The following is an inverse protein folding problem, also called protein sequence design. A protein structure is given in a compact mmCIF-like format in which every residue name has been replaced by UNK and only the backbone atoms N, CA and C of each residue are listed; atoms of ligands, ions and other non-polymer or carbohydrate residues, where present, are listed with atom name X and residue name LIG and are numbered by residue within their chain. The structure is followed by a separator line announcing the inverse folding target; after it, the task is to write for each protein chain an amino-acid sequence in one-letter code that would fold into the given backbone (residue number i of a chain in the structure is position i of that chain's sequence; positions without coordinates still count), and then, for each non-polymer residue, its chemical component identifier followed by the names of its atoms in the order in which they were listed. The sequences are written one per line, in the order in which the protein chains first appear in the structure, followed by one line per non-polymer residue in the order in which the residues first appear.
data_IF_375762282457
#
_entry.id   IF_375762282457
#
_cell.length_a   1.000
_cell.length_b   1.000
_cell.length_c   1.000
_cell.angle_alpha   90.00
_cell.angle_beta   90.00
_cell.angle_gamma   90.00
#
_symmetry.space_group_name_H-M   'P 1'
#
loop_
_entity.id
_entity.type
_entity.pdbx_description
1 polymer ?
#
# COMPACT_ATOMS: atom_id res chain seq x y z
N UNK A 1 15.75 -2.21 -28.41
CA UNK A 1 15.88 -3.42 -28.84
C UNK A 1 17.27 -4.07 -28.22
N UNK A 2 18.47 -3.47 -27.64
CA UNK A 2 19.03 -3.97 -26.21
C UNK A 2 18.58 -4.35 -25.40
N UNK A 3 17.67 -3.37 -24.71
CA UNK A 3 17.01 -4.84 -23.30
C UNK A 3 16.46 -6.03 -23.83
N UNK A 4 16.98 -6.35 -24.91
CA UNK A 4 16.28 -7.55 -24.64
C UNK A 4 17.61 -8.92 -24.76
N UNK A 5 18.48 -8.44 -24.91
CA UNK A 5 19.77 -8.97 -24.85
C UNK A 5 20.40 -9.15 -23.55
N UNK A 6 19.46 -8.76 -22.45
CA UNK A 6 19.60 -9.31 -20.83
C UNK A 6 18.57 -10.95 -20.57
N UNK A 7 19.36 -11.71 -20.83
CA UNK A 7 18.98 -13.41 -20.67
C UNK A 7 18.21 -12.91 -19.40
N UNK A 8 18.83 -12.26 -17.84
CA UNK A 8 18.40 -12.06 -16.48
C UNK A 8 17.04 -11.22 -16.61
N UNK A 9 17.09 -10.06 -17.44
CA UNK A 9 15.78 -9.40 -17.69
C UNK A 9 15.01 -9.88 -18.28
N UNK A 10 15.08 -10.83 -19.12
CA UNK A 10 14.37 -11.48 -20.06
C UNK A 10 13.40 -12.75 -19.15
N UNK A 11 13.90 -13.00 -18.19
CA UNK A 11 13.13 -13.69 -17.20
C UNK A 11 12.49 -13.61 -15.95
N UNK A 12 12.86 -12.57 -15.79
CA UNK A 12 12.46 -11.28 -14.62
C UNK A 12 10.86 -11.03 -15.24
N UNK A 13 10.79 -10.37 -16.95
CA UNK A 13 9.51 -10.13 -17.45
C UNK A 13 8.69 -11.78 -17.63
N UNK A 14 9.01 -12.35 -18.21
CA UNK A 14 8.07 -13.95 -17.69
C UNK A 14 8.03 -14.33 -16.69
N UNK A 15 8.61 -14.37 -15.44
CA UNK A 15 8.59 -14.42 -14.14
C UNK A 15 7.00 -13.61 -13.80
N UNK A 16 6.99 -12.44 -13.66
CA UNK A 16 6.21 -11.48 -13.70
C UNK A 16 4.64 -11.30 -14.49
N UNK A 17 4.90 -11.73 -15.93
CA UNK A 17 3.68 -12.00 -16.45
C UNK A 17 3.14 -13.19 -16.38
N UNK A 18 3.77 -14.08 -16.12
CA UNK A 18 3.20 -15.46 -15.62
C UNK A 18 2.28 -15.44 -14.23
N UNK A 19 3.05 -14.85 -13.17
CA UNK A 19 2.42 -13.94 -12.25
C UNK A 19 0.98 -13.47 -12.32
N UNK A 20 1.02 -12.53 -13.15
CA UNK A 20 0.06 -11.60 -13.37
C UNK A 20 -1.33 -12.66 -14.02
N UNK A 21 -0.51 -13.32 -14.99
CA UNK A 21 -1.34 -14.35 -15.42
C UNK A 21 -2.41 -15.17 -14.51
N UNK A 22 -1.47 -16.00 -13.59
CA UNK A 22 -2.22 -16.94 -12.29
C UNK A 22 -3.76 -16.26 -11.86
N UNK A 23 -3.48 -14.52 -11.41
CA UNK A 23 -4.46 -14.12 -11.08
C UNK A 23 -5.71 -13.42 -11.82
N UNK A 24 -5.21 -13.13 -13.04
CA UNK A 24 -5.84 -12.93 -14.19
C UNK A 24 -6.38 -14.24 -14.68
N UNK A 25 -5.88 -15.35 -14.77
CA UNK A 25 -6.55 -16.61 -15.32
C UNK A 25 -6.85 -17.00 -14.32
N UNK A 26 -7.78 -16.96 -13.22
CA UNK A 26 -8.50 -17.85 -12.03
C UNK A 26 -9.57 -17.82 -12.32
N UNK A 27 -9.96 -19.10 -11.74
CA UNK A 27 -11.26 -19.24 -11.07
C UNK A 27 -11.84 -18.51 -10.01
N UNK A 28 -12.82 -18.05 -10.02
CA UNK A 28 -13.22 -17.24 -8.30
C UNK A 28 -13.96 -18.41 -7.50
N UNK A 29 -13.47 -18.13 -6.19
CA UNK A 29 -13.88 -18.69 -4.95
C UNK A 29 -15.18 -18.02 -3.93
N UNK A 30 -16.38 -18.58 -3.72
CA UNK A 30 -17.23 -17.71 -3.65
C UNK A 30 -17.77 -18.90 -1.93
N UNK A 31 -17.72 -17.60 -0.78
CA UNK A 31 -17.98 -18.01 0.55
C UNK A 31 -19.60 -17.21 0.37
N UNK A 32 -21.05 -18.13 0.59
CA UNK A 32 -22.04 -17.50 0.61
C UNK A 32 -22.54 -17.45 2.29
N UNK A 33 -22.73 -16.78 2.83
CA UNK A 33 -23.12 -16.68 4.12
C UNK A 33 -24.98 -16.10 4.60
N UNK A 34 -25.76 -17.01 4.27
CA UNK A 34 -26.92 -17.25 4.39
C UNK A 34 -27.47 -16.24 5.41
N UNK A 35 -28.29 -15.06 4.45
CA UNK A 35 -28.88 -13.62 5.08
C UNK A 35 -27.78 -13.01 5.34
N UNK A 36 -27.02 -12.90 4.82
CA UNK A 36 -25.85 -11.88 5.43
C UNK A 36 -24.40 -11.50 3.97
N UNK A 37 -25.07 -10.59 3.09
CA UNK A 37 -24.44 -10.36 1.85
C UNK A 37 -23.20 -9.63 1.95
N UNK A 38 -23.53 -8.91 3.14
CA UNK A 38 -22.09 -8.20 3.77
C UNK A 38 -20.89 -8.98 4.23
N UNK A 39 -21.08 -10.14 4.81
CA UNK A 39 -20.16 -11.04 4.93
C UNK A 39 -19.69 -11.82 4.20
N UNK A 40 -20.70 -12.41 2.84
CA UNK A 40 -20.77 -13.33 1.61
C UNK A 40 -18.77 -12.45 1.21
N UNK A 41 -18.41 -13.01 0.34
CA UNK A 41 -17.19 -13.23 -0.38
C UNK A 41 -16.87 -13.75 -1.44
N UNK A 42 -16.26 -12.88 -2.17
CA UNK A 42 -15.65 -13.84 -3.57
C UNK A 42 -14.10 -13.36 -3.50
N UNK A 43 -13.04 -14.15 -4.18
CA UNK A 43 -11.85 -14.18 -4.28
C UNK A 43 -11.09 -14.81 -5.52
N UNK A 44 -10.65 -14.53 -6.33
CA UNK A 44 -9.86 -15.17 -7.23
C UNK A 44 -8.95 -16.05 -6.48
N UNK A 45 -8.87 -17.52 -6.95
CA UNK A 45 -7.97 -18.63 -6.75
C UNK A 45 -7.03 -18.65 -7.63
N UNK A 46 -5.58 -18.43 -7.64
CA UNK A 46 -4.67 -18.09 -8.57
C UNK A 46 -4.37 -19.34 -9.44
N UNK A 47 -4.43 -19.46 -10.70
CA UNK A 47 -3.89 -20.72 -11.27
C UNK A 47 -2.90 -20.90 -11.14
N UNK A 48 -3.19 -22.77 -10.76
CA UNK A 48 -1.63 -23.34 -10.62
C UNK A 48 -0.69 -23.38 -11.54
N UNK A 49 -0.98 -23.58 -12.42
CA UNK A 49 -0.08 -23.65 -13.67
C UNK A 49 0.72 -22.07 -14.00
N UNK A 50 0.20 -21.26 -14.16
CA UNK A 50 0.91 -19.97 -14.88
C UNK A 50 1.79 -19.61 -13.31
N UNK A 51 1.56 -19.55 -12.00
CA UNK A 51 2.04 -20.00 -10.73
C UNK A 51 3.30 -20.67 -10.61
N UNK A 52 3.45 -21.91 -11.38
CA UNK A 52 4.36 -22.62 -11.47
C UNK A 52 5.41 -22.17 -12.07
N UNK A 53 4.73 -21.79 -13.92
CA UNK A 53 5.77 -21.04 -14.17
C UNK A 53 6.64 -20.27 -13.94
N UNK A 54 5.47 -19.21 -12.71
CA UNK A 54 6.25 -17.52 -12.48
C UNK A 54 7.53 -18.20 -11.96
N UNK A 55 7.50 -19.46 -10.99
CA UNK A 55 8.55 -19.36 -10.03
C UNK A 55 9.42 -20.38 -10.99
N UNK A 56 9.30 -20.92 -12.03
CA UNK A 56 10.22 -21.63 -12.69
C UNK A 56 11.28 -20.34 -13.54
N UNK A 57 10.64 -19.46 -14.09
CA UNK A 57 11.28 -18.09 -14.44
C UNK A 57 11.81 -17.25 -13.42
N UNK A 58 11.35 -17.46 -12.44
CA UNK A 58 12.56 -16.98 -11.08
C UNK A 58 13.33 -17.81 -11.06
N UNK A 59 13.57 -18.74 -10.74
CA UNK A 59 14.51 -19.58 -10.63
C UNK A 59 15.92 -19.66 -12.18
N UNK A 60 15.30 -19.29 -12.78
CA UNK A 60 16.06 -18.86 -14.19
C UNK A 60 16.69 -17.83 -14.04
N UNK A 61 15.94 -16.82 -13.78
CA UNK A 61 16.49 -15.37 -13.87
C UNK A 61 17.85 -15.57 -12.81
N UNK A 62 17.75 -16.02 -11.67
CA UNK A 62 18.45 -16.07 -10.22
C UNK A 62 19.64 -16.63 -11.20
N UNK A 63 19.84 -18.02 -11.51
CA UNK A 63 20.46 -18.74 -12.03
C UNK A 63 21.47 -17.61 -13.63
N UNK A 64 20.77 -16.84 -14.27
CA UNK A 64 21.43 -15.81 -15.37
C UNK A 64 22.07 -14.81 -14.85
N UNK A 65 21.61 -14.62 -13.53
CA UNK A 65 22.15 -13.10 -12.84
C UNK A 65 23.69 -13.52 -12.46
N UNK A 66 23.86 -15.02 -12.24
CA UNK A 66 25.26 -15.56 -11.71
C UNK A 66 25.63 -15.81 -13.23
N UNK A 67 25.51 -15.98 -14.24
CA UNK A 67 26.38 -16.18 -15.10
C UNK A 67 26.85 -15.22 -15.96
N UNK A 68 28.35 -14.59 -15.35
CA UNK A 68 29.14 -13.19 -15.83
C UNK A 68 29.24 -12.86 -16.92
N UNK A 69 28.18 -12.51 -17.85
CA UNK A 69 28.66 -11.74 -18.81
C UNK A 69 27.98 -10.47 -18.16
N UNK A 70 29.38 -8.97 -18.55
CA UNK A 70 29.09 -7.56 -18.20
C UNK A 70 27.63 -7.16 -18.70
N UNK A 71 26.90 -7.14 -17.87
CA UNK A 71 25.41 -6.80 -18.37
C UNK A 71 25.02 -4.73 -17.49
N UNK A 72 24.90 -3.94 -18.30
CA UNK A 72 24.38 -2.71 -18.27
C UNK A 72 23.43 -2.87 -16.52
N UNK A 73 24.02 -2.65 -15.70
CA UNK A 73 23.41 -2.50 -13.92
C UNK A 73 21.83 -2.16 -14.06
N UNK A 74 21.68 -0.74 -14.63
CA UNK A 74 20.35 -0.82 -14.94
C UNK A 74 19.46 -1.92 -15.24
N UNK A 75 19.75 -2.99 -16.48
CA UNK A 75 18.76 -3.79 -16.82
C UNK A 75 18.78 -4.99 -16.01
N UNK A 76 19.76 -4.99 -14.88
CA UNK A 76 19.60 -5.77 -13.52
C UNK A 76 19.17 -5.04 -12.91
N UNK A 77 18.79 -4.16 -12.67
CA UNK A 77 18.29 -3.32 -11.68
C UNK A 77 16.29 -3.39 -11.84
N UNK A 78 16.07 -3.06 -12.99
CA UNK A 78 14.98 -2.86 -13.46
C UNK A 78 14.69 -4.44 -13.38
N UNK A 79 15.55 -5.89 -13.76
CA UNK A 79 14.94 -6.75 -14.02
C UNK A 79 14.80 -7.35 -12.01
N UNK A 80 15.00 -7.07 -11.15
CA UNK A 80 15.37 -7.20 -9.63
C UNK A 80 14.16 -6.58 -9.54
N UNK A 81 13.70 -5.11 -9.90
CA UNK A 81 12.15 -4.36 -9.06
C UNK A 81 11.30 -5.34 -9.90
N UNK A 82 11.48 -6.22 -11.06
CA UNK A 82 10.12 -6.75 -11.60
C UNK A 82 10.00 -8.15 -10.84
N UNK A 83 11.30 -8.59 -10.33
CA UNK A 83 11.14 -10.18 -9.05
C UNK A 83 10.79 -9.44 -7.70
N UNK A 84 10.95 -8.56 -7.25
CA UNK A 84 10.17 -8.03 -6.30
C UNK A 84 8.87 -8.02 -6.17
N UNK A 85 8.54 -7.20 -7.69
CA UNK A 85 6.91 -7.01 -7.59
C UNK A 85 6.49 -8.77 -7.65
N UNK A 86 6.82 -9.64 -8.16
CA UNK A 86 6.68 -10.99 -8.01
C UNK A 86 6.74 -11.48 -6.70
N UNK A 87 7.29 -11.12 -6.21
CA UNK A 87 7.42 -11.75 -4.70
C UNK A 87 5.94 -11.18 -3.63
N UNK A 88 5.89 -9.70 -4.13
CA UNK A 88 4.95 -9.21 -3.27
C UNK A 88 3.69 -10.12 -4.22
N UNK A 89 3.26 -9.99 -5.12
CA UNK A 89 2.09 -10.64 -5.69
C UNK A 89 2.19 -11.95 -5.54
N UNK A 90 3.20 -13.21 -5.53
CA UNK A 90 2.98 -14.45 -5.78
C UNK A 90 3.53 -15.37 -4.47
N UNK A 91 4.63 -14.74 -3.67
CA UNK A 91 5.03 -15.62 -2.68
C UNK A 91 4.52 -15.05 -0.91
N UNK A 92 4.93 -14.17 -0.53
CA UNK A 92 5.30 -13.86 0.96
C UNK A 92 5.24 -12.63 0.81
N UNK A 93 5.13 -11.56 2.16
CA UNK A 93 6.13 -10.58 2.21
C UNK A 93 7.35 -10.53 2.79
N UNK A 94 8.11 -11.44 3.37
CA UNK A 94 8.93 -11.50 3.91
C UNK A 94 10.19 -11.67 2.37
N UNK A 95 9.75 -12.68 1.50
CA UNK A 95 10.80 -12.87 0.36
C UNK A 95 10.41 -11.00 -0.35
N UNK A 96 9.17 -10.28 -0.65
CA UNK A 96 9.33 -8.98 -1.02
C UNK A 96 9.91 -8.13 -0.01
N UNK A 97 10.22 -8.07 1.15
CA UNK A 97 11.18 -7.75 2.08
C UNK A 97 12.36 -7.17 1.69
N UNK A 98 12.56 -8.73 1.50
CA UNK A 98 14.42 -9.01 1.35
C UNK A 98 14.78 -8.66 0.02
N UNK A 99 13.79 -8.88 -0.75
CA UNK A 99 14.30 -8.47 -2.55
C UNK A 99 14.19 -6.87 -2.94
N UNK A 100 13.42 -6.13 -2.22
CA UNK A 100 13.32 -4.41 -1.60
C UNK A 100 14.77 -4.38 -1.08
N UNK A 101 15.55 -5.02 -0.06
CA UNK A 101 16.43 -4.76 0.14
C UNK A 101 17.99 -4.84 -0.36
N UNK A 102 17.49 -5.98 -1.24
CA UNK A 102 18.88 -6.68 -2.00
C UNK A 102 18.69 -5.19 -3.54
N UNK A 103 17.52 -4.49 -3.67
CA UNK A 103 17.65 -3.67 -4.87
C UNK A 103 18.43 -2.39 -4.17
N UNK A 104 18.20 -2.10 -2.95
CA UNK A 104 18.94 -0.56 -2.46
C UNK A 104 20.28 -1.30 -2.10
N UNK A 105 20.58 -2.32 -1.85
CA UNK A 105 22.34 -2.51 -1.63
C UNK A 105 23.08 -2.55 -2.90
N UNK A 106 22.16 -3.04 -4.29
CA UNK A 106 22.47 -3.37 -5.46
C UNK A 106 22.74 -1.59 -6.19
N UNK A 107 21.85 -0.90 -5.49
CA UNK A 107 21.90 0.59 -6.45
C UNK A 107 23.32 1.65 -5.63
N UNK A 108 23.07 1.35 -4.38
CA UNK A 108 24.21 2.22 -3.34
C UNK A 108 25.58 1.13 -4.22
N UNK A 109 25.62 -0.12 -4.46
CA UNK A 109 27.03 -0.59 -5.04
C UNK A 109 26.92 -0.21 -6.53
N UNK A 110 26.40 -0.12 -7.31
CA UNK A 110 26.81 0.10 -8.81
C UNK A 110 25.80 1.59 -9.30
N UNK A 111 25.80 2.44 -8.03
CA UNK A 111 25.18 4.34 -7.99
C UNK A 111 25.63 4.78 -9.51
N UNK A 112 26.77 5.13 -9.45
CA UNK A 112 27.89 5.67 -10.44
C UNK A 112 27.46 4.98 -12.12
N UNK A 113 27.20 3.49 -12.38
CA UNK A 113 26.96 2.97 -13.72
C UNK A 113 25.80 3.18 -14.07
N UNK A 114 24.93 3.11 -13.09
CA UNK A 114 23.30 3.22 -13.19
C UNK A 114 23.28 4.86 -13.79
N UNK A 115 23.64 6.01 -13.46
CA UNK A 115 23.34 7.18 -13.23
C UNK A 115 24.41 7.32 -14.73
N UNK A 116 25.05 6.74 -15.59
CA UNK A 116 25.87 7.04 -16.49
C UNK A 116 25.00 6.49 -17.93
N UNK A 117 24.30 4.97 -17.78
CA UNK A 117 23.70 4.01 -18.51
C UNK A 117 22.33 4.77 -18.81
N UNK A 118 22.32 4.68 -20.33
CA UNK A 118 20.86 5.60 -21.13
C UNK A 118 19.64 4.80 -20.52
N UNK A 119 19.72 3.70 -19.85
CA UNK A 119 18.62 3.17 -19.44
C UNK A 119 18.18 3.33 -17.82
N UNK A 120 19.38 4.14 -16.98
CA UNK A 120 19.55 4.86 -15.78
C UNK A 120 18.40 5.21 -15.10
N UNK A 121 17.97 5.97 -15.40
CA UNK A 121 16.65 7.15 -15.36
C UNK A 121 15.02 6.04 -14.96
N UNK A 122 15.30 5.55 -16.22
CA UNK A 122 14.12 4.32 -15.87
C UNK A 122 14.10 3.43 -14.78
N UNK A 123 15.46 2.72 -14.17
CA UNK A 123 15.90 1.91 -13.49
C UNK A 123 15.45 2.49 -12.13
N UNK A 124 16.03 3.78 -11.76
CA UNK A 124 16.47 4.46 -10.43
C UNK A 124 14.67 5.35 -10.31
N UNK A 125 13.86 5.05 -11.40
CA UNK A 125 11.92 5.70 -10.69
C UNK A 125 11.63 4.25 -10.65
N UNK A 126 11.93 3.40 -11.30
CA UNK A 126 11.09 2.03 -11.07
C UNK A 126 11.78 1.91 -9.55
N UNK A 127 12.79 1.41 -9.21
CA UNK A 127 13.21 1.61 -7.87
C UNK A 127 12.58 2.21 -7.17
N UNK A 128 12.38 3.37 -7.20
CA UNK A 128 12.11 4.42 -6.13
C UNK A 128 10.44 4.20 -5.89
N UNK A 129 9.77 3.90 -6.91
CA UNK A 129 8.09 3.20 -6.72
C UNK A 129 8.05 2.18 -6.22
N UNK A 130 9.25 1.34 -6.49
CA UNK A 130 9.30 0.36 -5.08
C UNK A 130 9.30 0.39 -3.93
N UNK A 131 10.37 1.12 -3.51
CA UNK A 131 10.79 1.60 -2.52
C UNK A 131 9.59 2.15 -1.54
N UNK A 132 9.33 3.03 -2.29
CA UNK A 132 8.02 4.30 -1.79
C UNK A 132 6.69 3.17 -1.64
N UNK A 133 6.21 2.14 -2.24
CA UNK A 133 5.09 1.27 -2.06
C UNK A 133 5.13 0.35 -1.24
N UNK A 134 6.73 0.35 -0.78
CA UNK A 134 7.47 -0.75 0.29
C UNK A 134 6.91 -0.26 1.64
N UNK A 135 6.83 1.21 1.73
CA UNK A 135 6.55 1.66 3.09
C UNK A 135 5.43 1.20 4.15
N UNK A 136 4.60 1.26 3.36
CA UNK A 136 3.14 1.12 3.83
C UNK A 136 3.11 -0.25 4.64
N UNK A 137 3.96 -1.12 4.27
CA UNK A 137 3.90 -2.50 4.23
C UNK A 137 4.37 -2.53 5.75
N UNK A 138 6.09 -2.11 5.90
CA UNK A 138 6.71 -1.97 7.13
C UNK A 138 6.17 -2.64 8.06
N UNK A 139 6.99 -3.33 8.74
CA UNK A 139 6.49 -3.93 10.13
C UNK A 139 6.14 -2.61 11.14
N UNK A 140 5.13 -2.46 11.83
CA UNK A 140 4.62 -1.70 13.18
C UNK A 140 5.83 -1.36 14.19
N UNK A 141 6.39 -2.17 14.17
CA UNK A 141 7.82 -1.97 15.02
C UNK A 141 8.92 -0.61 14.36
N UNK A 142 9.33 -1.44 12.54
CA UNK A 142 9.79 -0.13 12.26
C UNK A 142 8.85 1.57 11.90
N UNK A 143 7.45 1.16 12.08
CA UNK A 143 6.78 2.23 11.62
C UNK A 143 6.69 3.44 13.20
N UNK A 144 6.74 2.73 14.35
CA UNK A 144 6.46 3.25 15.56
C UNK A 144 8.18 4.33 16.13
N UNK A 145 8.48 3.60 14.98
CA UNK A 145 10.38 4.47 15.27
C UNK A 145 11.38 3.98 16.27
N UNK A 146 10.58 2.41 16.57
CA UNK A 146 11.39 1.38 17.21
C UNK A 146 12.67 1.14 15.70
N UNK A 147 14.09 1.86 16.23
CA UNK A 147 15.17 1.42 14.95
C UNK A 147 15.38 -0.51 15.36
N UNK A 148 15.68 -1.52 14.60
CA UNK A 148 16.02 -2.64 14.32
C UNK A 148 16.89 -3.08 15.14
N UNK A 149 17.41 -2.85 15.99
CA UNK A 149 18.97 -2.64 16.49
C UNK A 149 18.83 -4.60 17.18
N UNK A 150 18.02 -4.88 17.88
CA UNK A 150 17.83 -5.96 18.43
C UNK A 150 18.13 -7.48 17.71
N UNK A 151 16.57 -7.35 16.70
CA UNK A 151 16.34 -8.49 15.59
C UNK A 151 17.08 -7.73 15.08
N UNK A 152 18.17 -8.85 14.01
CA UNK A 152 19.12 -8.30 13.25
C UNK A 152 18.56 -8.62 11.88
N UNK A 153 17.76 -7.75 11.54
CA UNK A 153 17.09 -7.33 9.93
C UNK A 153 18.61 -5.99 9.96
N UNK A 154 18.75 -6.53 8.61
CA UNK A 154 19.71 -4.97 8.12
C UNK A 154 19.49 -4.06 8.05
N UNK A 155 19.95 -3.18 8.82
CA UNK A 155 20.01 -1.78 8.51
C UNK A 155 19.44 -1.13 7.60
N UNK A 156 18.46 -0.59 7.29
CA UNK A 156 17.89 0.14 6.39
C UNK A 156 18.90 1.46 6.40
N UNK A 157 19.75 1.49 6.12
CA UNK A 157 20.94 2.42 5.75
C UNK A 157 20.00 3.61 6.09
N UNK A 158 20.65 4.69 6.85
CA UNK A 158 20.06 5.82 6.97
C UNK A 158 20.13 6.77 5.79
N UNK A 159 19.30 7.66 5.83
CA UNK A 159 18.27 8.45 4.28
C UNK A 159 19.00 8.97 3.81
N UNK A 160 20.58 9.58 4.42
CA UNK A 160 21.97 10.28 3.93
C UNK A 160 22.27 9.31 2.96
N UNK A 161 22.72 8.48 3.03
CA UNK A 161 23.25 7.81 1.75
C UNK A 161 23.07 7.72 0.67
N UNK A 162 21.50 7.99 0.54
CA UNK A 162 20.94 7.82 -0.91
C UNK A 162 20.22 9.47 -1.05
N UNK A 163 20.52 10.36 -0.78
CA UNK A 163 19.47 11.28 -0.67
C UNK A 163 19.84 11.96 -2.32
N UNK A 164 20.90 12.00 -2.28
CA UNK A 164 20.71 12.19 -4.11
C UNK A 164 20.37 11.84 -5.05
N UNK A 165 20.05 10.59 -4.70
CA UNK A 165 19.45 9.62 -5.98
C UNK A 165 18.33 9.87 -5.53
N UNK A 166 17.77 9.59 -4.38
CA UNK A 166 16.43 10.24 -4.20
C UNK A 166 15.39 11.28 -4.39
N UNK A 167 16.54 12.57 -4.52
CA UNK A 167 16.28 13.52 -4.85
C UNK A 167 16.56 13.83 -6.43
N UNK A 168 16.84 13.12 -7.37
CA UNK A 168 16.99 12.77 -8.75
C UNK A 168 15.84 12.22 -8.94
N UNK A 169 15.12 10.80 -8.57
CA UNK A 169 14.00 10.25 -8.31
C UNK A 169 12.62 11.58 -8.10
N UNK A 170 12.71 11.97 -7.21
CA UNK A 170 11.43 13.04 -6.88
C UNK A 170 11.34 14.25 -7.80
N UNK A 171 12.23 14.60 -8.29
CA UNK A 171 12.58 15.80 -9.10
C UNK A 171 11.87 15.30 -10.68
N UNK A 172 12.21 14.11 -10.89
CA UNK A 172 11.81 13.43 -11.78
C UNK A 172 10.48 12.91 -12.27
N UNK A 173 9.95 12.89 -10.72
CA UNK A 173 8.46 12.30 -10.67
C UNK A 173 7.79 12.88 -12.31
N UNK A 174 6.44 12.27 -12.69
CA UNK A 174 5.49 12.67 -13.21
C UNK A 174 4.32 13.03 -12.21
N UNK A 175 3.60 13.62 -12.90
CA UNK A 175 2.79 14.16 -11.79
C UNK A 175 1.65 13.11 -11.28
N UNK A 176 1.51 12.00 -12.11
CA UNK A 176 0.87 10.55 -11.46
C UNK A 176 1.88 10.17 -10.29
N UNK A 177 2.98 10.12 -10.60
CA UNK A 177 3.73 8.97 -9.90
C UNK A 177 4.15 9.96 -8.42
N UNK A 178 3.95 11.80 -8.67
CA UNK A 178 4.13 12.53 -7.51
C UNK A 178 3.00 12.14 -6.68
N UNK A 179 1.52 11.88 -7.15
CA UNK A 179 0.26 12.08 -6.14
C UNK A 179 0.36 10.43 -5.46
N UNK A 180 1.27 9.40 -6.45
CA UNK A 180 1.08 8.23 -5.81
C UNK A 180 1.99 8.30 -4.37
N UNK A 181 3.26 9.02 -5.00
CA UNK A 181 4.07 9.16 -3.35
C UNK A 181 3.57 9.71 -2.58
N UNK A 182 2.92 11.27 -2.25
CA UNK A 182 2.25 11.87 -1.68
C UNK A 182 1.51 10.83 -0.53
N UNK A 183 0.24 10.36 -1.41
CA UNK A 183 -0.69 9.19 -0.95
C UNK A 183 0.05 8.41 -0.22
N UNK A 184 0.90 7.18 -0.56
CA UNK A 184 1.75 6.68 0.10
C UNK A 184 2.14 7.23 1.05
N UNK A 185 3.29 8.05 1.21
CA UNK A 185 3.87 8.71 2.42
C UNK A 185 2.52 9.09 3.68
N UNK A 186 1.54 9.97 3.13
CA UNK A 186 0.28 10.24 3.22
C UNK A 186 -0.34 9.31 4.68
N UNK A 187 -0.56 7.88 3.92
CA UNK A 187 -1.42 7.02 4.51
C UNK A 187 -0.20 6.45 6.16
N UNK A 188 1.00 5.97 5.57
CA UNK A 188 1.96 6.15 6.26
C UNK A 188 2.07 6.62 7.57
N UNK A 189 2.18 7.86 7.65
CA UNK A 189 2.54 9.09 8.37
C UNK A 189 0.92 9.39 9.14
N UNK A 190 -0.56 9.16 9.28
CA UNK A 190 -1.73 8.09 9.52
C UNK A 190 -1.46 7.30 9.86
N UNK A 191 -0.87 6.30 9.66
CA UNK A 191 -0.46 5.08 9.89
C UNK A 191 -0.06 4.95 11.64
N UNK A 192 1.37 5.56 11.72
CA UNK A 192 2.43 6.00 12.59
C UNK A 192 1.63 6.15 14.13
N UNK A 193 0.44 7.72 13.22
CA UNK A 193 0.28 8.52 14.07
C UNK A 193 -0.98 7.94 14.56
N UNK A 194 -1.98 7.00 14.36
CA UNK A 194 -2.87 6.03 15.29
C UNK A 194 -2.40 5.32 15.91
N UNK A 195 -1.37 4.58 15.77
CA UNK A 195 -0.47 3.43 16.40
C UNK A 195 0.43 4.30 18.05
N UNK A 196 0.93 5.46 17.19
CA UNK A 196 1.03 6.16 18.64
C UNK A 196 -0.05 6.42 20.01
N UNK A 197 -0.97 7.18 19.11
CA UNK A 197 -2.02 7.27 20.55
C UNK A 197 -3.00 6.48 20.39
N UNK A 198 -2.92 5.06 20.10
CA UNK A 198 -3.51 4.32 20.46
C UNK A 198 -3.16 3.23 21.54
N UNK A 199 -1.54 2.95 21.49
CA UNK A 199 -1.01 2.02 22.07
C UNK A 199 -0.36 3.05 23.52
N UNK A 200 -0.34 4.40 22.76
CA UNK A 200 0.05 5.45 24.19
C UNK A 200 -1.03 5.38 25.27
N UNK A 201 -2.18 5.48 24.85
CA UNK A 201 -3.08 5.62 26.14
C UNK A 201 -3.76 4.16 26.56
N UNK A 202 -3.59 3.06 26.12
CA UNK A 202 -3.48 2.05 26.53
C UNK A 202 -2.41 1.88 27.27
N UNK A 203 -1.27 2.20 27.65
CA UNK A 203 -0.30 2.29 28.12
C UNK A 203 -0.82 3.29 29.51
N UNK A 204 -1.17 4.24 29.52
CA UNK A 204 -1.32 5.20 30.46
C UNK A 204 -2.43 4.70 31.39
N UNK A 205 -3.40 3.79 31.00
CA UNK A 205 -4.31 2.98 31.44
C UNK A 205 -3.99 2.09 32.44
N UNK A 206 -2.57 1.87 32.36
CA UNK A 206 -2.22 0.77 32.94
C UNK A 206 -1.59 1.10 34.36
N UNK A 207 -1.73 1.63 35.44
CA UNK A 207 -1.26 2.28 36.25
C UNK A 207 0.01 1.45 37.08
N UNK A 208 -0.08 0.32 36.96
CA UNK A 208 1.53 -0.73 37.29
C UNK A 208 1.83 -1.39 36.09
N UNK A 209 3.40 -1.24 35.40
CA UNK A 209 4.56 -1.70 34.97
C UNK A 209 5.44 -1.38 34.05
N UNK A 210 6.70 -1.94 33.92
CA UNK A 210 7.70 -1.10 33.35
C UNK A 210 7.66 -0.54 32.05
N UNK A 211 8.31 0.56 31.35
CA UNK A 211 8.73 1.40 30.60
C UNK A 211 7.58 0.92 29.24
N UNK A 212 7.70 2.03 28.21
CA UNK A 212 6.30 2.24 27.45
C UNK A 212 6.78 1.57 26.00
N UNK A 213 7.83 0.53 25.93
CA UNK A 213 7.81 -0.47 24.87
C UNK A 213 7.25 -1.54 24.79
N UNK A 214 6.76 -2.38 26.22
CA UNK A 214 6.61 -3.47 26.55
C UNK A 214 5.89 -4.43 26.01
N UNK A 215 4.52 -3.37 26.33
CA UNK A 215 3.23 -4.74 26.44
C UNK A 215 2.50 -4.74 24.81
N UNK A 216 2.95 -3.28 24.04
CA UNK A 216 2.59 -3.02 22.75
C UNK A 216 3.08 -4.40 21.74
N UNK A 217 4.55 -3.62 22.14
CA UNK A 217 5.89 -4.56 21.72
C UNK A 217 5.32 -6.23 21.88
N UNK A 218 4.65 -6.74 23.68
CA UNK A 218 4.25 -8.15 24.15
C UNK A 218 3.44 -8.45 22.73
N UNK A 219 2.30 -7.74 22.69
CA UNK A 219 1.11 -7.98 22.40
C UNK A 219 1.30 -8.06 20.64
N UNK A 220 2.20 -7.16 20.11
CA UNK A 220 2.60 -7.50 18.87
C UNK A 220 3.45 -8.45 18.53
N UNK A 221 4.57 -8.74 19.52
CA UNK A 221 5.25 -10.06 19.12
C UNK A 221 4.89 -11.64 19.41
N UNK A 222 3.76 -11.27 20.50
CA UNK A 222 3.15 -12.71 20.99
C UNK A 222 1.77 -12.76 19.71
N UNK A 223 1.56 -11.99 19.11
CA UNK A 223 0.41 -12.18 17.99
C UNK A 223 0.85 -12.56 16.80
N UNK A 224 2.25 -12.23 16.15
CA UNK A 224 2.82 -12.70 15.26
C UNK A 224 3.84 -13.70 15.44
N UNK A 225 3.83 -14.30 16.52
CA UNK A 225 4.03 -16.08 17.02
C UNK A 225 5.55 -16.10 16.70
N UNK A 226 7.08 -15.01 16.77
CA UNK A 226 7.82 -14.68 16.98
C UNK A 226 8.81 -15.15 18.44
N UNK A 227 9.53 -15.77 17.73
CA UNK A 227 10.17 -16.48 19.19
C UNK A 227 10.65 -15.13 20.32
N UNK A 228 10.79 -15.65 21.70
CA UNK A 228 10.96 -14.42 22.57
C UNK A 228 12.15 -14.28 22.46
N UNK A 229 13.03 -12.74 21.85
CA UNK A 229 14.20 -12.29 22.18
C UNK A 229 14.36 -12.17 23.78
N UNK A 230 15.43 -13.06 24.49
CA UNK A 230 15.21 -13.62 25.92
C UNK A 230 15.94 -11.71 26.05
N UNK A 231 15.19 -11.14 27.50
CA UNK A 231 15.30 -9.39 28.16
C UNK A 231 16.89 -9.54 28.21
N UNK A 232 17.42 -9.19 27.29
CA UNK A 232 18.85 -8.12 27.63
C UNK A 232 19.14 -7.50 26.24
N UNK A 233 18.81 -5.97 26.26
CA UNK A 233 20.16 -5.37 27.43
C UNK A 233 19.69 -3.59 27.74
N UNK A 234 19.80 -3.67 28.64
CA UNK A 234 19.72 -1.90 28.98
C UNK A 234 19.70 -0.78 27.88
N UNK A 235 18.82 -0.29 28.05
CA UNK A 235 19.23 1.56 27.78
C UNK A 235 19.22 1.78 26.44
N UNK A 236 18.46 0.84 25.39
CA UNK A 236 18.06 1.85 24.09
C UNK A 236 16.62 2.32 24.23
N UNK A 237 17.08 3.77 24.63
CA UNK A 237 15.66 4.66 25.26
C UNK A 237 15.15 5.17 23.50
N UNK A 238 14.68 4.03 23.07
CA UNK A 238 13.90 4.59 21.54
C UNK A 238 12.71 5.31 21.81
N UNK A 239 13.37 6.49 21.55
CA UNK A 239 11.96 7.69 21.75
C UNK A 239 11.09 8.16 20.25
N UNK A 240 9.95 7.67 20.31
CA UNK A 240 9.25 6.95 19.73
C UNK A 240 9.10 8.73 18.82
N UNK A 241 8.71 9.07 17.86
CA UNK A 241 8.72 9.82 16.85
C UNK A 241 7.78 11.09 17.39
N UNK A 242 8.00 11.85 18.39
CA UNK A 242 7.36 13.09 18.31
C UNK A 242 5.76 13.14 17.59
N UNK A 243 4.66 12.83 18.21
CA UNK A 243 3.17 13.38 17.38
C UNK A 243 3.57 15.02 16.50
N UNK A 244 3.90 15.88 17.07
CA UNK A 244 4.19 16.95 16.65
C UNK A 244 5.41 17.36 15.35
N UNK A 245 6.12 15.93 15.29
CA UNK A 245 7.40 16.06 14.06
C UNK A 245 6.32 14.85 12.88
N UNK A 246 5.32 14.15 13.33
CA UNK A 246 4.65 13.55 12.20
C UNK A 246 3.57 14.45 11.79
N UNK A 247 3.28 15.53 12.61
CA UNK A 247 2.29 16.48 11.95
C UNK A 247 2.90 17.61 11.03
N UNK A 248 3.92 17.56 11.68
CA UNK A 248 5.03 19.08 10.41
C UNK A 248 5.33 17.74 9.00
N UNK A 249 5.46 16.45 9.13
CA UNK A 249 5.57 15.55 7.96
C UNK A 249 4.28 15.43 6.91
N UNK A 250 3.25 15.49 8.13
CA UNK A 250 2.12 15.50 6.95
C UNK A 250 1.63 17.30 6.30
N UNK A 251 1.79 17.91 7.27
CA UNK A 251 1.94 19.24 6.56
C UNK A 251 2.79 19.41 5.31
N UNK A 252 4.17 19.20 5.12
CA UNK A 252 5.03 18.49 4.27
C UNK A 252 4.18 17.93 3.15
N UNK A 253 3.23 16.85 3.18
CA UNK A 253 2.43 16.34 2.32
C UNK A 253 1.86 16.79 1.59
N UNK A 254 0.86 18.07 2.50
CA UNK A 254 -0.10 19.06 1.82
C UNK A 254 0.53 20.21 1.13
N UNK A 255 1.38 20.95 1.31
CA UNK A 255 2.31 21.21 0.44
C UNK A 255 2.61 20.56 -0.71
N UNK A 256 2.86 19.76 -1.22
CA UNK A 256 3.63 18.80 -1.90
C UNK A 256 1.91 18.71 -2.68
N UNK A 257 0.96 18.40 -2.13
CA UNK A 257 -0.01 18.10 -2.79
C UNK A 257 -0.81 19.22 -3.50
N UNK A 258 -0.14 20.23 -3.32
CA UNK A 258 -0.31 22.03 -4.04
C UNK A 258 0.25 22.14 -4.86
N UNK A 259 1.37 21.92 -4.71
CA UNK A 259 2.28 21.74 -5.87
C UNK A 259 1.95 20.39 -7.05
N UNK A 260 1.00 19.58 -6.64
CA UNK A 260 0.90 18.28 -7.99
C UNK A 260 -0.32 19.41 -8.63
N UNK A 261 -1.15 19.71 -7.74
CA UNK A 261 -2.55 20.53 -8.14
C UNK A 261 -2.28 21.54 -8.96
N UNK A 262 -0.98 22.37 -8.80
CA UNK A 262 -0.63 23.43 -9.75
C UNK A 262 0.06 22.84 -11.06
N UNK A 263 0.49 21.67 -11.10
CA UNK A 263 1.50 20.90 -12.41
C UNK A 263 -0.02 20.45 -13.01
N UNK A 264 -0.92 19.77 -12.83
CA UNK A 264 -2.14 19.43 -13.51
C UNK A 264 -2.97 20.25 -14.13
N UNK A 265 -3.43 21.51 -13.18
CA UNK A 265 -3.94 22.62 -13.48
C UNK A 265 -2.67 23.75 -15.18
N UNK A 266 -1.49 23.10 -14.71
CA UNK A 266 -0.83 24.15 -15.88
C UNK A 266 -1.18 23.10 -16.93
N UNK A 267 -0.86 21.74 -17.11
CA UNK A 267 -1.07 20.71 -17.98
C UNK A 267 -2.41 21.13 -18.69
N UNK A 268 -3.24 21.40 -17.99
CA UNK A 268 -5.02 20.83 -18.86
C UNK A 268 -4.66 22.79 -19.22
N UNK A 269 -4.28 24.01 -18.58
CA UNK A 269 -4.18 25.03 -19.41
C UNK A 269 -3.52 24.92 -21.00
N UNK A 270 -2.18 24.40 -20.62
CA UNK A 270 -1.01 24.18 -21.84
C UNK A 270 -1.59 23.33 -22.74
N UNK A 271 -2.63 22.70 -22.90
CA UNK A 271 -3.02 21.57 -23.76
C UNK A 271 -4.02 22.61 -25.15
N UNK A 272 -4.40 23.71 -24.52
CA UNK A 272 -4.77 24.60 -25.27
C UNK A 272 -4.58 25.00 -26.94
N UNK A 273 -3.18 25.15 -26.63
CA UNK A 273 -2.61 25.42 -27.56
C UNK A 273 -1.94 24.30 -28.66
N UNK A 274 -1.88 23.18 -28.73
CA UNK A 274 -1.51 21.58 -29.27
C UNK A 274 -2.35 20.59 -30.02
N UNK A 275 -3.40 20.86 -29.77
CA UNK A 275 -4.47 20.14 -29.90
C UNK A 275 -4.55 20.15 -31.60
N UNK A 276 -4.39 21.03 -32.22
CA UNK A 276 -4.13 21.48 -34.03
C UNK A 276 -2.97 21.28 -34.59
N UNK A 277 -2.06 21.02 -34.42
CA UNK A 277 -1.02 21.16 -35.53
C UNK A 277 -0.48 19.62 -35.88
N UNK A 278 -1.04 18.83 -35.57
CA UNK A 278 -1.28 17.30 -36.09
C UNK A 278 -2.26 16.53 -36.07
N UNK A 279 -2.46 15.97 -37.45
CA UNK A 279 -3.79 15.40 -37.44
C UNK A 279 -3.79 13.77 -36.93
N UNK A 280 -3.62 13.57 -35.93
CA UNK A 280 -2.99 12.39 -34.83
C UNK A 280 -4.77 11.34 -34.62
N UNK A 281 -4.94 10.77 -35.69
CA UNK A 281 -6.19 9.55 -35.20
C UNK A 281 -6.33 9.84 -33.67
N UNK A 282 -8.17 10.19 -33.99
CA UNK A 282 -8.72 10.13 -32.50
C UNK A 282 -8.61 8.77 -31.87
N UNK A 283 -8.08 8.99 -30.85
CA UNK A 283 -7.54 8.06 -29.48
C UNK A 283 -8.52 6.93 -29.74
N UNK A 284 -7.96 5.40 -29.82
CA UNK A 284 -8.52 4.10 -29.84
C UNK A 284 -9.58 4.40 -28.28
N UNK A 285 -11.18 4.34 -28.37
CA UNK A 285 -12.16 4.04 -27.61
C UNK A 285 -11.43 3.35 -26.03
N UNK A 286 -10.55 2.81 -26.01
CA UNK A 286 -9.83 1.51 -25.54
C UNK A 286 -9.13 3.10 -24.40
N UNK A 287 -8.00 3.67 -25.00
CA UNK A 287 -6.93 4.35 -24.26
C UNK A 287 -7.76 5.69 -24.19
N UNK A 288 -8.84 6.27 -24.09
CA UNK A 288 -9.71 6.87 -23.85
C UNK A 288 -10.28 6.82 -22.66
N UNK A 289 -11.11 5.56 -22.09
CA UNK A 289 -11.46 4.94 -21.14
C UNK A 289 -10.15 5.00 -19.90
N UNK A 290 -9.13 4.26 -20.49
CA UNK A 290 -7.72 4.05 -19.24
C UNK A 290 -7.68 5.30 -18.64
N UNK A 291 -7.32 6.37 -19.96
CA UNK A 291 -6.97 8.21 -19.45
C UNK A 291 -8.05 8.55 -18.76
N UNK A 292 -9.45 8.00 -18.92
CA UNK A 292 -10.36 8.73 -17.93
C UNK A 292 -10.40 7.65 -16.28
N UNK A 293 -10.02 6.27 -16.62
CA UNK A 293 -10.08 6.04 -15.38
C UNK A 293 -9.24 6.41 -14.89
N UNK A 294 -7.75 6.28 -15.15
CA UNK A 294 -6.20 7.10 -14.25
C UNK A 294 -7.11 8.70 -13.88
N UNK A 295 -7.93 9.29 -14.32
CA UNK A 295 -8.16 10.69 -14.00
C UNK A 295 -8.91 10.47 -12.59
N UNK A 296 -9.51 9.30 -12.72
CA UNK A 296 -10.88 9.23 -11.45
C UNK A 296 -10.15 8.73 -10.56
N UNK A 297 -9.27 7.93 -10.59
CA UNK A 297 -8.34 7.28 -9.60
C UNK A 297 -7.31 8.18 -8.90
N UNK A 298 -6.91 8.83 -9.63
CA UNK A 298 -6.04 10.35 -9.30
C UNK A 298 -6.86 11.56 -8.33
N UNK A 299 -8.16 11.58 -8.88
CA UNK A 299 -8.91 12.34 -7.86
C UNK A 299 -9.78 11.71 -6.87
N UNK A 300 -9.57 10.23 -6.99
CA UNK A 300 -9.76 9.47 -5.26
C UNK A 300 -8.90 10.02 -4.27
N UNK A 301 -7.53 9.96 -4.92
CA UNK A 301 -6.12 9.67 -3.92
C UNK A 301 -6.22 11.30 -3.39
N UNK A 302 -6.50 12.51 -4.45
CA UNK A 302 -5.93 13.52 -3.83
C UNK A 302 -7.08 13.99 -2.86
N UNK A 303 -8.44 13.40 -2.84
CA UNK A 303 -9.32 13.42 -2.08
C UNK A 303 -9.79 12.96 -0.94
N UNK A 304 -8.63 11.63 -1.09
CA UNK A 304 -8.36 10.90 0.48
C UNK A 304 -7.47 11.50 1.03
N UNK A 305 -6.29 12.01 0.67
CA UNK A 305 -5.29 13.29 0.74
C UNK A 305 -5.50 13.97 1.65
N UNK A 306 -6.82 14.93 1.11
CA UNK A 306 -7.23 16.00 2.06
C UNK A 306 -8.07 15.49 3.27
N UNK A 307 -8.55 14.53 2.95
CA UNK A 307 -9.61 14.14 3.77
C UNK A 307 -8.98 13.52 5.42
N UNK A 308 -7.78 12.79 4.73
CA UNK A 308 -6.17 12.56 6.32
C UNK A 308 -5.71 14.32 6.81
N UNK A 309 -5.53 14.97 6.10
CA UNK A 309 -5.28 16.24 6.42
C UNK A 309 -6.11 16.49 7.77
N UNK A 310 -7.57 16.58 7.04
CA UNK A 310 -8.66 17.11 8.13
C UNK A 310 -8.99 16.59 9.18
N UNK A 311 -8.81 15.21 8.90
CA UNK A 311 -8.92 14.52 10.04
C UNK A 311 -7.98 14.49 10.81
N UNK A 312 -6.55 14.69 10.51
CA UNK A 312 -5.18 14.55 11.19
C UNK A 312 -5.29 15.98 12.30
N UNK A 313 -5.89 16.82 11.82
CA UNK A 313 -5.90 18.35 12.57
C UNK A 313 -6.63 17.73 13.87
N UNK A 314 -7.64 17.39 13.73
CA UNK A 314 -8.65 16.80 14.84
C UNK A 314 -8.19 15.66 15.87
N UNK A 315 -6.69 15.47 15.62
CA UNK A 315 -6.08 15.16 16.90
C UNK A 315 -5.38 16.31 17.69
N UNK A 316 -5.59 17.80 17.30
CA UNK A 316 -4.70 18.48 17.81
C UNK A 316 -6.18 19.43 18.36
N UNK A 317 -7.23 18.96 18.90
CA UNK A 317 -8.52 19.55 18.90
C UNK A 317 -8.35 20.23 18.45
N UNK A 318 -8.66 20.56 17.09
CA UNK A 318 -8.89 21.70 15.92
C UNK A 318 -10.08 21.24 15.79
N UNK A 319 -11.40 21.88 15.77
CA UNK A 319 -13.09 21.47 15.19
C UNK A 319 -12.74 20.98 13.73
N UNK A 320 -12.99 19.92 13.23
CA UNK A 320 -13.32 19.80 11.98
C UNK A 320 -14.11 20.29 11.24
N UNK A 321 -14.23 20.44 9.94
CA UNK A 321 -14.70 21.77 9.30
C UNK A 321 -15.54 20.37 8.44
N UNK A 322 -16.99 20.32 9.51
CA UNK A 322 -17.77 19.41 9.13
C UNK A 322 -18.39 19.81 7.24
N UNK A 323 -18.65 21.14 6.82
CA UNK A 323 -18.71 21.30 5.65
C UNK A 323 -18.12 20.88 4.48
N UNK A 324 -16.63 21.28 5.01
CA UNK A 324 -15.62 20.74 4.29
C UNK A 324 -15.36 19.21 3.91
N UNK A 325 -16.12 18.34 4.93
CA UNK A 325 -16.15 16.89 5.00
C UNK A 325 -16.71 16.12 3.93
N UNK A 326 -18.41 17.03 3.84
CA UNK A 326 -19.34 16.70 3.34
C UNK A 326 -19.00 17.09 1.89
N UNK A 327 -18.66 17.72 1.52
CA UNK A 327 -18.02 18.18 0.19
C UNK A 327 -17.05 17.32 -0.69
N UNK A 328 -15.98 17.28 0.67
CA UNK A 328 -15.38 16.03 0.30
C UNK A 328 -15.64 14.17 -0.36
N UNK A 329 -16.46 14.12 0.69
CA UNK A 329 -17.51 13.03 0.48
C UNK A 329 -18.72 12.97 -0.48
N UNK A 330 -19.06 13.80 -1.02
CA UNK A 330 -20.21 13.63 -2.34
C UNK A 330 -19.04 13.66 -3.07
N UNK A 331 -18.29 14.21 -3.03
CA UNK A 331 -16.77 14.66 -4.55
C UNK A 331 -16.15 12.59 -4.22
N UNK A 332 -16.15 12.03 -3.25
CA UNK A 332 -15.70 10.77 -3.80
C UNK A 332 -16.57 9.84 -3.80
N UNK A 333 -17.99 10.07 -3.36
CA UNK A 333 -19.21 9.09 -4.45
C UNK A 333 -19.31 9.45 -5.39
N UNK A 334 -19.29 10.84 -5.81
CA UNK A 334 -19.87 11.14 -7.23
C UNK A 334 -18.60 10.29 -8.53
N UNK A 335 -17.07 10.13 -7.97
CA UNK A 335 -15.75 9.80 -8.56
C UNK A 335 -16.43 8.31 -8.93
N UNK A 336 -16.49 7.68 -7.57
CA UNK A 336 -16.77 6.11 -7.89
C UNK A 336 -17.57 5.89 -8.34
N UNK A 337 -18.87 6.25 -8.61
CA UNK A 337 -20.06 5.92 -9.37
C UNK A 337 -19.49 5.98 -10.78
N UNK A 338 -19.03 7.16 -10.85
CA UNK A 338 -18.54 6.97 -12.49
C UNK A 338 -17.43 5.68 -12.73
N UNK A 339 -16.32 5.34 -11.89
CA UNK A 339 -15.74 4.12 -12.33
C UNK A 339 -16.20 2.95 -12.61
N UNK A 340 -15.47 2.63 -13.97
CA UNK A 340 -15.67 1.29 -14.64
C UNK A 340 -15.14 0.35 -14.15
N UNK A 341 -16.01 -0.58 -13.03
CA UNK A 341 -15.45 -1.68 -12.12
C UNK A 341 -15.06 -2.86 -13.09
N UNK A 342 -14.96 -3.34 -14.10
CA UNK A 342 -13.88 -3.67 -15.39
C UNK A 342 -12.95 -3.02 -15.72
N UNK A 343 -12.47 -1.91 -15.91
CA UNK A 343 -11.02 -1.24 -15.61
C UNK A 343 -10.83 -1.61 -14.58
N UNK A 344 -11.10 -1.10 -13.18
CA UNK A 344 -10.66 -0.68 -12.26
C UNK A 344 -9.79 -2.36 -12.08
N UNK A 345 -10.51 -3.07 -12.12
CA UNK A 345 -9.85 -4.31 -11.46
C UNK A 345 -8.86 -4.81 -12.69
N UNK A 346 -8.86 -4.78 -13.57
CA UNK A 346 -7.58 -5.49 -14.74
C UNK A 346 -6.27 -4.35 -14.48
N UNK A 347 -6.66 -2.91 -14.63
CA UNK A 347 -5.11 -1.90 -14.70
C UNK A 347 -4.66 -1.27 -13.28
N UNK A 348 -5.25 -1.32 -12.25
CA UNK A 348 -4.78 -1.14 -10.81
C UNK A 348 -3.84 -2.49 -10.16
N UNK A 349 -3.25 -3.41 -10.95
CA UNK A 349 -2.62 -4.26 -10.94
C UNK A 349 -1.50 -4.05 -9.48
N UNK A 350 -0.66 -3.28 -9.63
CA UNK A 350 0.42 -3.04 -9.18
C UNK A 350 0.43 -1.19 -8.04
N UNK A 351 -1.23 -0.69 -8.78
CA UNK A 351 -1.57 0.53 -7.72
C UNK A 351 -1.98 0.33 -6.70
N UNK A 352 -2.37 1.71 -6.23
CA UNK A 352 -3.33 1.37 -4.69
C UNK A 352 -4.88 1.13 -5.56
N UNK A 353 -5.32 -0.02 -5.23
CA UNK A 353 -6.49 -0.39 -5.87
C UNK A 353 -8.03 0.31 -5.40
N UNK A 354 -8.66 0.22 -6.16
CA UNK A 354 -10.46 1.14 -5.49
C UNK A 354 -10.45 0.37 -4.11
N UNK A 355 -10.11 -1.42 -3.55
CA UNK A 355 -10.68 -1.75 -2.69
C UNK A 355 -10.08 -1.08 -1.33
N UNK A 356 -8.42 -1.08 -1.85
CA UNK A 356 -7.58 0.01 -0.89
C UNK A 356 -7.98 1.47 -0.67
N UNK A 357 -8.85 2.09 -1.58
CA UNK A 357 -9.12 3.14 -1.08
C UNK A 357 -10.43 3.46 -0.61
N UNK A 358 -11.44 2.76 -0.66
CA UNK A 358 -12.68 1.86 -0.07
C UNK A 358 -12.27 2.22 1.37
N UNK A 359 -11.33 1.23 1.91
CA UNK A 359 -11.08 0.71 2.86
C UNK A 359 -10.26 2.19 3.73
N UNK A 360 -9.25 2.91 3.09
CA UNK A 360 -8.86 3.95 3.31
C UNK A 360 -9.72 5.14 3.67
N UNK A 361 -10.75 5.33 2.90
CA UNK A 361 -11.66 6.27 3.05
C UNK A 361 -12.65 5.66 4.67
N UNK A 362 -13.24 4.43 4.59
CA UNK A 362 -13.84 3.97 5.55
C UNK A 362 -13.34 3.48 6.87
N UNK A 363 -11.81 4.51 7.00
CA UNK A 363 -11.24 4.76 8.27
C UNK A 363 -11.03 5.97 8.59
N UNK A 364 -11.18 6.73 7.62
CA UNK A 364 -11.27 8.39 7.30
C UNK A 364 -13.16 8.88 7.71
N UNK A 365 -14.08 8.54 7.11
CA UNK A 365 -15.35 8.97 7.11
C UNK A 365 -16.48 7.45 7.76
N UNK A 366 -16.01 7.19 8.81
CA UNK A 366 -17.15 5.77 9.30
C UNK A 366 -18.26 6.37 9.34
N UNK A 367 -19.44 6.70 8.89
CA UNK A 367 -21.25 6.37 9.23
C UNK A 367 -21.43 5.37 8.55
N UNK A 368 -22.75 5.45 8.72
CA UNK A 368 -24.12 4.29 8.76
C UNK A 368 -24.18 4.07 7.26
N UNK A 369 -24.20 5.48 6.78
CA UNK A 369 -24.63 6.13 5.42
C UNK A 369 -23.56 5.58 4.13
N UNK A 370 -22.62 5.57 4.73
CA UNK A 370 -21.40 5.06 3.95
C UNK A 370 -21.27 3.90 3.80
N UNK A 371 -20.89 2.75 5.11
CA UNK A 371 -20.55 2.07 4.78
C UNK A 371 -21.94 1.03 4.61
N UNK A 372 -23.09 1.59 4.34
CA UNK A 372 -24.35 1.17 3.65
C UNK A 372 -23.91 1.34 2.45
N UNK A 373 -23.18 2.40 1.70
CA UNK A 373 -22.80 2.45 0.41
C UNK A 373 -22.35 1.84 -0.30
N UNK A 374 -20.75 1.61 0.47
CA UNK A 374 -19.84 0.80 0.15
C UNK A 374 -20.73 -0.77 0.26
N UNK A 375 -21.00 -1.16 1.49
CA UNK A 375 -21.27 -2.86 0.86
C UNK A 375 -22.44 -3.55 0.16
N UNK A 376 -23.36 -2.58 0.24
CA UNK A 376 -24.69 -2.88 -0.44
C UNK A 376 -24.79 -1.92 -1.89
N UNK A 377 -24.17 -1.27 -2.33
CA UNK A 377 -23.77 -0.65 -3.58
C UNK A 377 -22.48 -0.84 -4.51
N UNK A 378 -21.17 -0.17 -3.63
CA UNK A 378 -20.13 -0.56 -4.81
C UNK A 378 -19.35 -2.29 -4.59
N UNK A 379 -19.15 -2.62 -3.20
CA UNK A 379 -19.02 -4.07 -3.58
C UNK A 379 -19.25 -4.70 -4.16
N UNK A 380 -20.88 -4.84 -4.37
CA UNK A 380 -21.59 -5.84 -5.38
C UNK A 380 -21.24 -5.44 -6.46
N UNK A 381 -20.99 -3.93 -6.97
CA UNK A 381 -20.45 -4.08 -8.20
C UNK A 381 -19.11 -4.12 -8.86
N UNK A 382 -18.27 -4.24 -7.75
CA UNK A 382 -17.10 -5.05 -7.64
C UNK A 382 -16.50 -6.40 -7.63
N UNK A 383 -17.63 -6.89 -7.15
CA UNK A 383 -17.59 -8.71 -7.48
C UNK A 383 -18.66 -8.83 -8.56
N UNK A 384 -19.54 -8.34 -9.08
CA UNK A 384 -20.22 -8.78 -10.52
C UNK A 384 -19.29 -8.60 -11.77
N UNK A 385 -18.53 -7.05 -11.47
CA UNK A 385 -17.87 -7.15 -12.93
C UNK A 385 -16.26 -7.49 -13.05
N UNK A 386 -15.66 -7.93 -12.23
CA UNK A 386 -14.32 -8.66 -11.83
C UNK A 386 -14.02 -9.87 -10.98
N UNK A 387 -13.34 -10.34 -11.37
CA UNK A 387 -12.04 -11.48 -10.68
C UNK A 387 -11.76 -10.87 -9.35
N UNK A 388 -11.61 -9.86 -9.34
CA UNK A 388 -10.68 -8.76 -7.73
C UNK A 388 -9.86 -9.43 -7.57
N UNK A 389 -8.75 -8.56 -8.24
CA UNK A 389 -7.80 -8.87 -8.13
C UNK A 389 -7.42 -8.14 -7.27
N UNK A 390 -6.17 -9.32 -6.49
CA UNK A 390 -5.32 -9.45 -5.55
C UNK A 390 -4.33 -9.37 -5.21
N UNK A 391 -3.50 -8.78 -6.09
CA UNK A 391 -1.94 -8.27 -5.97
C UNK A 391 -1.83 -6.89 -5.43
N UNK A 392 -2.88 -6.65 -5.08
CA UNK A 392 -2.50 -5.15 -3.29
C UNK A 392 -1.93 -5.79 -2.38
N UNK A 393 -1.76 -4.66 -1.90
CA UNK A 393 -0.83 -4.53 -0.45
C UNK A 393 -2.11 -5.92 0.45
N UNK A 394 -3.00 -6.14 0.34
CA UNK A 394 -4.15 -6.61 1.01
C UNK A 394 -5.35 -6.90 -0.47
N UNK A 395 -5.68 -8.04 0.10
CA UNK A 395 -6.20 -8.91 -0.82
C UNK A 395 -7.74 -8.64 -1.13
N UNK A 396 -8.67 -8.49 -1.79
CA UNK A 396 -9.96 -7.88 -1.81
C UNK A 396 -11.25 -8.03 -1.12
N UNK A 397 -11.05 -9.79 -0.79
CA UNK A 397 -11.54 -10.42 0.37
C UNK A 397 -11.88 -10.02 1.48
N UNK A 398 -10.46 -9.63 2.04
CA UNK A 398 -9.72 -9.62 3.34
C UNK A 398 -10.11 -7.78 2.94
N UNK A 399 -10.01 -7.08 2.71
CA UNK A 399 -10.82 -6.02 2.47
C UNK A 399 -11.95 -5.44 2.89
N UNK A 400 -12.96 -6.21 2.43
CA UNK A 400 -14.44 -6.25 2.62
C UNK A 400 -14.97 -6.88 3.85
N UNK A 401 -13.89 -7.88 4.43
CA UNK A 401 -14.38 -8.33 5.74
C UNK A 401 -14.20 -7.73 7.00
N UNK A 402 -12.73 -6.31 6.74
CA UNK A 402 -12.38 -5.62 7.33
C UNK A 402 -13.35 -4.48 7.13
N UNK A 403 -13.98 -3.53 6.11
CA UNK A 403 -15.09 -2.94 5.73
C UNK A 403 -16.00 -3.83 6.86
N UNK A 404 -16.62 -5.28 6.68
CA UNK A 404 -18.17 -5.23 7.40
C UNK A 404 -17.74 -5.28 9.12
N UNK A 405 -16.25 -5.21 9.03
CA UNK A 405 -16.07 -5.26 10.71
C UNK A 405 -16.22 -3.80 11.17
N UNK A 406 -15.91 -3.45 10.55
CA UNK A 406 -15.75 -1.53 10.68
C UNK A 406 -17.16 -1.20 10.99
N UNK A 407 -17.85 -1.35 9.93
CA UNK A 407 -19.66 -1.36 10.23
C UNK A 407 -20.18 -1.87 11.72
N UNK A 408 -19.58 -2.98 11.99
CA UNK A 408 -20.26 -3.95 12.91
C UNK A 408 -20.28 -3.03 14.18
N UNK A 409 -18.36 -2.79 14.72
CA UNK A 409 -18.06 -1.91 15.61
C UNK A 409 -18.56 -0.61 15.70
N UNK A 410 -19.02 -0.27 14.52
CA UNK A 410 -19.71 1.77 14.45
C UNK A 410 -20.78 1.16 15.07
N UNK A 411 -21.85 0.37 14.84
CA UNK A 411 -23.12 0.29 15.58
C UNK A 411 -22.73 -0.15 16.75
N UNK A 412 -21.81 -0.40 17.44
CA UNK A 412 -20.98 -0.26 19.23
C UNK A 412 -20.73 0.66 19.21
N UNK A 413 -21.00 1.69 18.80
CA UNK A 413 -19.93 3.26 19.09
C UNK A 413 -18.32 2.95 19.12
N UNK A 414 -18.08 1.98 18.49
CA UNK A 414 -16.21 2.05 18.09
C UNK A 414 -16.12 2.11 17.05
N UNK A 415 -15.30 3.19 16.98
CA UNK A 415 -14.54 3.90 15.59
C UNK A 415 -13.05 3.27 15.34
N UNK A 416 -13.43 2.78 14.33
CA UNK A 416 -11.76 1.56 14.49
C UNK A 416 -11.16 2.76 13.48
N UNK A 417 -9.81 3.07 13.96
CA UNK A 417 -8.73 3.96 13.35
C UNK A 417 -8.13 3.39 12.16
N UNK A 418 -7.53 2.11 12.36
CA UNK A 418 -6.58 1.35 11.60
C UNK A 418 -7.16 -0.41 11.97
N UNK A 419 -6.92 -1.11 11.10
CA UNK A 419 -6.88 -3.07 11.05
C UNK A 419 -5.26 -3.11 10.60
N UNK A 420 -4.96 -4.02 11.40
CA UNK A 420 -3.58 -4.87 10.96
C UNK A 420 -3.79 -6.22 11.04
N UNK A 421 -3.46 -6.88 9.97
CA UNK A 421 -3.61 -8.53 10.13
C UNK A 421 -1.92 -8.77 11.16
N UNK A 422 -2.64 -9.78 11.90
CA UNK A 422 -1.82 -10.65 12.74
C UNK A 422 -1.59 -11.89 12.33
N UNK A 423 -0.94 -11.50 11.31
CA UNK A 423 -0.07 -12.77 10.40
C UNK A 423 1.37 -12.24 10.21
N UNK A 424 1.83 -13.44 10.49
CA UNK A 424 3.67 -13.79 9.84
C UNK A 424 3.45 -12.93 8.33
N UNK A 425 4.66 -12.33 8.28
CA UNK A 425 5.26 -11.88 7.18
C UNK A 425 5.54 -13.06 6.09
N UNK A 426 5.98 -14.05 6.20
CA UNK A 426 6.20 -15.18 5.82
C UNK A 426 4.80 -16.26 5.80
N UNK A 427 3.16 -15.22 5.99
CA UNK A 427 2.48 -16.25 5.46
C UNK A 427 2.50 -16.07 3.50
N UNK A 428 2.30 -17.25 3.20
CA UNK A 428 1.81 -17.20 2.02
C UNK A 428 0.73 -16.64 0.82
N UNK A 429 0.92 -15.68 0.22
CA UNK A 429 -0.45 -15.21 -0.60
C UNK A 429 -1.17 -15.92 -0.93
N UNK A 430 -1.02 -17.55 -1.20
CA UNK A 430 -2.05 -18.14 -1.52
C UNK A 430 -3.20 -18.74 -0.02
N UNK A 431 -2.69 -18.50 1.26
CA UNK A 431 -2.83 -18.68 2.19
C UNK A 431 -4.12 -17.19 2.67
N UNK A 432 -3.26 -15.96 2.46
CA UNK A 432 -4.11 -15.15 2.37
C UNK A 432 -5.25 -14.39 1.63
N UNK A 433 -5.35 -15.75 0.26
CA UNK A 433 -6.07 -15.51 -1.05
C UNK A 433 -7.08 -16.55 -0.52
N UNK A 434 -7.26 -17.11 0.58
CA UNK A 434 -7.99 -18.61 1.14
C UNK A 434 -9.77 -17.54 1.95
N UNK A 435 -10.42 -17.51 1.30
CA UNK A 435 -11.89 -17.11 2.03
C UNK A 435 -12.24 -17.77 2.86
N UNK A 436 -11.68 -18.95 3.41
CA UNK A 436 -11.92 -19.74 4.50
C UNK A 436 -11.14 -19.51 5.63
N UNK A 437 -9.86 -19.17 5.57
CA UNK A 437 -9.35 -18.95 6.61
C UNK A 437 -9.69 -18.07 7.15
N UNK A 438 -9.69 -18.23 9.00
CA UNK A 438 -9.87 -17.40 9.64
C UNK A 438 -8.36 -16.08 10.10
N UNK A 439 -8.42 -15.11 9.62
CA UNK A 439 -7.38 -14.39 10.12
C UNK A 439 -7.74 -13.56 11.55
N UNK A 440 -6.23 -13.56 12.58
CA UNK A 440 -6.37 -12.87 13.07
C UNK A 440 -6.07 -11.57 12.42
N UNK A 441 -6.60 -10.25 13.49
CA UNK A 441 -6.54 -8.89 12.90
C UNK A 441 -6.05 -8.39 14.32
N UNK A 442 -5.46 -6.91 14.01
CA UNK A 442 -5.01 -6.03 15.64
C UNK A 442 -6.11 -4.55 15.06
N UNK A 443 -7.16 -4.21 15.96
CA UNK A 443 -7.55 -3.30 15.81
C UNK A 443 -7.69 -2.25 16.78
N UNK A 444 -6.85 -0.72 16.22
CA UNK A 444 -6.51 0.31 16.69
C UNK A 444 -8.07 1.39 16.47
N UNK A 445 -8.61 1.82 17.60
CA UNK A 445 -9.79 1.94 17.83
C UNK A 445 -9.75 3.15 19.03
N UNK A 446 -11.13 4.09 18.78
CA UNK A 446 -11.89 4.57 19.71
C UNK A 446 -13.11 4.34 20.10
N UNK A 447 -13.08 4.23 21.40
CA UNK A 447 -14.77 3.70 22.09
C UNK A 447 -15.15 4.70 22.59
N UNK A 448 -15.95 5.39 21.82
CA UNK A 448 -17.17 6.34 22.08
C UNK A 448 -18.32 6.78 23.10
N UNK A 449 -18.31 5.25 23.76
CA UNK A 449 -19.25 5.38 25.29
C UNK A 449 -17.96 5.33 26.17
N UNK A 450 -17.56 4.89 26.23
CA UNK A 450 -16.53 4.36 26.92
C UNK A 450 -15.06 6.17 27.29
N UNK A 451 -14.92 6.51 25.47
CA UNK A 451 -14.31 8.05 26.11
C UNK A 451 -12.62 7.70 25.80
N UNK A 452 -12.18 6.35 25.17
CA UNK A 452 -10.72 5.74 24.96
C UNK A 452 -10.74 5.50 24.39
N UNK A 453 -9.07 5.31 23.69
CA UNK A 453 -8.71 4.64 22.88
C UNK A 453 -8.26 3.15 23.35
N UNK A 454 -8.56 2.14 22.33
CA UNK A 454 -7.69 1.22 22.35
C UNK A 454 -7.12 0.10 21.35
N UNK A 455 -6.69 -0.86 21.88
CA UNK A 455 -5.99 -2.05 20.80
C UNK A 455 -6.46 -3.47 21.41
N UNK A 456 -7.08 -3.84 19.84
CA UNK A 456 -7.87 -5.06 20.54
C UNK A 456 -7.19 -6.06 19.34
N UNK A 457 -7.14 -8.02 19.55
CA UNK A 457 -7.32 -8.73 18.89
C UNK A 457 -8.65 -9.42 18.78
N UNK A 458 -9.06 -9.48 17.27
CA UNK A 458 -10.29 -10.23 17.02
C UNK A 458 -9.88 -11.00 15.73
N UNK A 459 -10.35 -12.59 15.59
CA UNK A 459 -10.08 -12.92 14.65
C UNK A 459 -11.90 -12.61 13.77
N UNK A 460 -11.12 -12.19 12.62
CA UNK A 460 -11.59 -11.88 10.81
C UNK A 460 -12.04 -13.29 10.64
N UNK A 461 -13.09 -13.78 10.35
CA UNK A 461 -13.96 -14.68 10.19
C UNK A 461 -14.23 -15.02 8.79
#
# INVERSE_FOLDING_TARGET
MQALDCAFLQYAILCLAASNLSTLDACLTRRKVVGDTRRSTASPRPNTLHNYHARQYCELAATQEQSVEPQDPSLILIGKVLLAYYQHASTDHFHFRLAVLETAEFVRRHRHDITRSPTGDIALQLWYRLRISHRPSESLELVAGYDESDSGAEHFASTSEDEDIYLHCIVGLSPDDLLHDIMLKTMELRRRMVVYHCTIAVQNDSESLPAPGSRAQRLVNSSMQRPHSPTGTDGSEFRPIAPSHLLALLDIQRRRLEVWRSRVAADGAGSGMQANAAGIMSPDPSVEKLVNHRRRMNHLYYLLCKLIFENTTAFQGTQVDQGVNSAILHGVVDTIDGIDPTISNVVDVYGYSLSEILLQLSYNMPSTTYFNYILDVVWPRLEVCGRGYENSHLPTHLAKRIIALMAEEWHCSRRILLVVLATSENTPKTVLYDIHHAFDVLLYGYDQHQGGFFVNKVSLS
#
